data_IF_312854119119
#
_entry.id   IF_312854119119
#
_cell.length_a   1.000
_cell.length_b   1.000
_cell.length_c   1.000
_cell.angle_alpha   90.00
_cell.angle_beta   90.00
_cell.angle_gamma   90.00
#
_symmetry.space_group_name_H-M   'P 1'
#
loop_
_entity.id
_entity.type
_entity.pdbx_description
1 polymer ?
#
# COMPACT_ATOMS: atom_id res chain seq x y z
N UNK A 1 14.23 -6.36 2.51
CA UNK A 1 13.65 -4.72 2.15
C UNK A 1 13.66 -4.29 3.58
N UNK A 2 14.27 -3.22 3.44
CA UNK A 2 14.29 -1.89 4.49
C UNK A 2 12.91 -0.97 4.02
N UNK A 3 12.19 -0.43 4.81
CA UNK A 3 11.38 0.18 4.10
C UNK A 3 9.30 -0.34 3.73
N UNK A 4 8.65 0.62 2.86
CA UNK A 4 7.80 0.43 2.28
C UNK A 4 7.93 -0.18 1.08
N UNK A 5 7.06 -0.92 0.57
CA UNK A 5 7.02 -1.47 -0.69
C UNK A 5 5.96 -1.97 -1.26
N UNK A 6 5.65 -1.37 -2.54
CA UNK A 6 4.34 -1.38 -3.23
C UNK A 6 5.02 -2.98 -4.55
N UNK A 7 3.85 -3.04 -4.74
CA UNK A 7 3.54 -4.70 -5.66
C UNK A 7 2.06 -4.23 -6.16
N UNK A 8 2.35 -3.95 -7.41
CA UNK A 8 1.22 -3.67 -8.49
C UNK A 8 0.85 -5.31 -9.00
N UNK A 9 -0.70 -5.42 -9.09
CA UNK A 9 -1.14 -6.43 -9.48
C UNK A 9 -2.16 -6.31 -10.21
N UNK A 10 -2.04 -7.53 -11.29
CA UNK A 10 -3.33 -7.65 -12.22
C UNK A 10 -4.12 -8.76 -11.83
N UNK A 11 -5.92 -8.93 -11.48
CA UNK A 11 -6.78 -9.62 -11.13
C UNK A 11 -7.27 -10.11 -12.80
N UNK A 12 -7.01 -11.11 -13.09
CA UNK A 12 -7.28 -11.81 -14.78
C UNK A 12 -8.05 -13.15 -14.14
N UNK A 13 -9.29 -13.20 -15.09
CA UNK A 13 -10.27 -14.11 -14.85
C UNK A 13 -11.45 -13.51 -13.74
N UNK A 14 -12.64 -14.52 -13.28
CA UNK A 14 -13.68 -14.54 -12.98
C UNK A 14 -13.78 -14.93 -11.89
N UNK A 15 -14.42 -15.36 -10.91
CA UNK A 15 -15.34 -16.33 -9.94
C UNK A 15 -14.23 -16.89 -9.60
N UNK A 16 -14.54 -18.65 -9.46
CA UNK A 16 -13.67 -19.62 -9.19
C UNK A 16 -12.56 -19.59 -9.62
N UNK A 17 -12.25 -18.87 -11.06
CA UNK A 17 -10.96 -19.03 -11.77
C UNK A 17 -10.08 -17.63 -11.48
N UNK A 18 -10.41 -16.77 -10.85
CA UNK A 18 -9.62 -15.50 -10.54
C UNK A 18 -8.25 -15.79 -10.04
N UNK A 19 -7.26 -14.78 -10.77
CA UNK A 19 -5.42 -15.08 -10.22
C UNK A 19 -5.41 -13.89 -10.78
N UNK A 20 -4.09 -13.54 -9.15
CA UNK A 20 -3.78 -12.45 -8.92
C UNK A 20 -2.15 -12.33 -9.87
N UNK A 21 -1.70 -11.46 -10.75
CA UNK A 21 -0.42 -11.48 -11.02
C UNK A 21 0.54 -10.54 -10.59
N UNK A 22 1.89 -10.61 -10.72
CA UNK A 22 2.50 -9.36 -10.21
C UNK A 22 2.83 -8.66 -11.64
N UNK A 23 2.42 -7.42 -11.58
CA UNK A 23 2.80 -6.38 -12.40
C UNK A 23 4.36 -5.70 -11.97
N UNK A 24 4.21 -4.95 -11.32
CA UNK A 24 5.54 -4.23 -10.90
C UNK A 24 5.72 -4.12 -9.55
N UNK A 25 6.94 -4.22 -9.10
CA UNK A 25 7.48 -3.79 -8.05
C UNK A 25 7.90 -2.38 -7.74
N UNK A 26 7.73 -1.37 -6.85
CA UNK A 26 8.13 -0.21 -6.52
C UNK A 26 8.58 -0.36 -4.93
N UNK A 27 10.21 -0.42 -4.95
CA UNK A 27 11.11 -0.60 -3.54
C UNK A 27 11.07 0.74 -2.56
N UNK A 28 9.46 1.48 -2.87
CA UNK A 28 9.71 3.01 -2.15
C UNK A 28 7.76 3.08 -2.05
N UNK A 29 8.01 4.07 -1.31
CA UNK A 29 6.81 4.88 -1.25
C UNK A 29 6.19 5.04 -2.56
N UNK A 30 4.80 4.92 -2.28
CA UNK A 30 4.17 4.52 -3.80
C UNK A 30 2.82 5.56 -4.27
N UNK A 31 2.37 5.71 -5.26
CA UNK A 31 1.24 6.87 -5.39
C UNK A 31 -0.09 6.47 -4.76
N UNK A 32 0.01 4.84 -5.33
CA UNK A 32 -1.25 4.26 -4.58
C UNK A 32 -1.53 4.24 -3.19
N UNK A 33 -0.34 4.24 -2.74
CA UNK A 33 -0.45 4.42 -1.20
C UNK A 33 -0.69 5.92 -0.42
N UNK A 34 -0.66 6.96 -0.95
CA UNK A 34 -0.78 8.43 -0.95
C UNK A 34 -2.42 8.62 -0.03
N UNK A 35 -3.36 8.21 -0.17
CA UNK A 35 -4.20 8.17 0.93
C UNK A 35 -4.16 7.77 2.51
N UNK A 36 -3.32 7.02 2.67
CA UNK A 36 -2.56 6.93 3.87
C UNK A 36 -2.46 8.17 4.87
N UNK A 37 -1.92 9.04 3.99
CA UNK A 37 -1.78 10.57 4.21
C UNK A 37 -2.81 10.76 5.59
N UNK A 38 -4.51 10.49 5.15
CA UNK A 38 -5.34 11.14 6.13
C UNK A 38 -6.54 9.66 6.57
N UNK A 39 -6.11 8.86 5.70
CA UNK A 39 -7.19 7.75 5.65
C UNK A 39 -6.42 6.29 6.75
N UNK A 40 -5.45 6.48 7.26
CA UNK A 40 -4.82 5.79 8.04
C UNK A 40 -4.13 6.57 9.43
N UNK A 41 -3.95 5.53 10.37
CA UNK A 41 -3.02 5.90 11.58
C UNK A 41 -1.92 6.30 11.11
N UNK A 42 -1.17 5.62 10.61
CA UNK A 42 0.42 5.71 10.09
C UNK A 42 0.47 5.71 8.85
N UNK A 43 1.01 6.77 7.94
CA UNK A 43 0.97 6.86 6.72
C UNK A 43 1.95 5.98 6.09
N UNK A 44 2.30 5.47 4.97
CA UNK A 44 3.18 5.00 4.10
C UNK A 44 4.75 5.48 4.25
N UNK A 45 4.69 7.32 4.24
CA UNK A 45 6.12 7.59 4.57
C UNK A 45 6.11 7.80 5.84
N UNK A 46 5.52 7.89 6.89
CA UNK A 46 5.79 7.46 8.44
C UNK A 46 6.45 6.25 8.40
N UNK A 47 5.66 5.13 8.21
CA UNK A 47 5.91 3.63 8.04
C UNK A 47 7.67 3.42 6.98
N UNK A 48 7.73 4.03 6.21
CA UNK A 48 8.77 4.04 5.87
C UNK A 48 10.27 4.59 6.45
N UNK A 49 10.35 5.55 6.98
CA UNK A 49 10.44 6.45 8.22
C UNK A 49 11.22 5.57 9.27
N UNK A 50 10.33 5.10 10.19
CA UNK A 50 10.40 4.06 10.64
C UNK A 50 11.22 3.49 10.91
N UNK A 51 10.93 2.05 9.81
CA UNK A 51 11.60 1.20 9.24
C UNK A 51 13.14 1.65 9.00
N UNK A 52 13.50 2.80 8.04
CA UNK A 52 14.78 2.97 7.68
C UNK A 52 15.76 3.61 9.22
N UNK A 53 14.78 4.22 10.10
CA UNK A 53 15.37 4.07 10.98
C UNK A 53 15.76 3.35 12.50
N UNK A 54 14.86 2.18 12.08
CA UNK A 54 14.92 1.09 12.66
C UNK A 54 13.96 0.99 14.14
N UNK A 55 12.89 2.23 14.22
CA UNK A 55 11.70 2.22 14.85
C UNK A 55 10.89 1.44 14.96
N UNK A 56 10.38 0.88 15.93
CA UNK A 56 8.91 0.11 15.88
C UNK A 56 7.69 0.75 15.10
N UNK A 57 7.16 -0.61 14.18
CA UNK A 57 6.05 -0.16 13.40
C UNK A 57 4.90 0.13 13.57
N UNK A 58 4.49 1.27 13.59
CA UNK A 58 2.96 1.58 14.01
C UNK A 58 1.55 1.23 13.06
N UNK A 59 0.81 1.27 13.98
CA UNK A 59 -0.98 0.72 13.70
C UNK A 59 -0.99 1.78 12.40
N UNK A 60 -1.57 1.09 11.38
CA UNK A 60 -1.99 0.96 9.74
C UNK A 60 -3.08 1.33 9.85
N UNK A 61 -3.96 0.94 10.87
CA UNK A 61 -5.24 1.45 10.65
C UNK A 61 -6.14 2.13 10.44
N UNK A 62 -7.29 2.11 9.15
CA UNK A 62 -8.01 2.73 8.76
C UNK A 62 -9.23 3.61 9.36
N UNK A 63 -8.54 4.78 9.54
CA UNK A 63 -8.88 5.94 10.38
C UNK A 63 -10.38 6.67 9.93
N UNK A 64 -10.43 6.66 8.61
CA UNK A 64 -11.87 7.34 7.93
C UNK A 64 -11.58 6.50 6.78
N UNK A 65 -13.01 6.18 6.10
CA UNK A 65 -13.81 5.53 4.79
C UNK A 65 -12.90 6.51 3.45
N UNK A 66 -11.63 6.32 3.21
CA UNK A 66 -11.26 7.05 2.34
C UNK A 66 -10.49 6.58 1.22
N UNK A 67 -10.42 5.07 1.49
CA UNK A 67 -9.95 4.20 -0.25
C UNK A 67 -11.03 4.57 -0.95
N UNK A 68 -10.92 5.25 -2.18
CA UNK A 68 -12.05 5.27 -3.19
C UNK A 68 -11.74 3.69 -3.59
N UNK A 69 -12.67 3.13 -3.88
CA UNK A 69 -13.20 1.67 -4.61
C UNK A 69 -12.77 1.61 -5.66
N UNK A 70 -12.32 2.57 -6.37
CA UNK A 70 -11.67 2.75 -7.69
C UNK A 70 -10.87 3.80 -7.83
N UNK A 71 -9.37 3.39 -7.24
CA UNK A 71 -8.01 4.20 -7.11
C UNK A 71 -7.21 3.59 -6.66
N UNK A 72 -6.87 2.36 -7.50
CA UNK A 72 -5.76 1.62 -7.89
C UNK A 72 -5.47 1.62 -9.57
N UNK A 73 -5.62 2.53 -10.02
CA UNK A 73 -4.60 2.98 -11.38
C UNK A 73 -3.76 3.85 -11.27
N UNK A 74 -2.43 2.95 -11.64
CA UNK A 74 -1.60 3.32 -12.67
C UNK A 74 -2.17 2.33 -13.85
#
# INVERSE_FOLDING_TARGET
YVGVLAVEMFVVGAGDGEMLIVNEIAPRVHNSGHWTIEGAETSQFEQHVRAVAGWPPRSTTAVRASMPARTARC
#
